data_IF_178601791637
#
_entry.id   IF_178601791637
#
_cell.length_a   1.000
_cell.length_b   1.000
_cell.length_c   1.000
_cell.angle_alpha   90.00
_cell.angle_beta   90.00
_cell.angle_gamma   90.00
#
_symmetry.space_group_name_H-M   'P 1'
#
loop_
_entity.id
_entity.type
_entity.pdbx_description
1 polymer ?
#
# COMPACT_ATOMS: atom_id res chain seq x y z
N UNK A 1 -33.85 -56.50 -7.77
CA UNK A 1 -34.44 -55.34 -7.13
C UNK A 1 -34.15 -54.94 -5.16
N UNK A 2 -33.84 -55.98 -4.36
CA UNK A 2 -33.51 -56.14 -2.90
C UNK A 2 -31.84 -55.76 -3.39
N UNK A 3 -31.16 -56.88 -3.73
CA UNK A 3 -29.36 -56.56 -3.82
C UNK A 3 -29.10 -55.19 -4.17
N UNK A 4 -29.85 -54.13 -4.93
CA UNK A 4 -29.31 -53.16 -5.54
C UNK A 4 -29.83 -51.90 -4.23
N UNK A 5 -30.21 -52.48 -3.73
CA UNK A 5 -30.79 -51.24 -2.55
C UNK A 5 -30.06 -51.41 -1.08
N UNK A 6 -29.43 -52.09 -1.15
CA UNK A 6 -28.65 -52.42 -0.13
C UNK A 6 -27.44 -51.92 -0.52
N UNK A 7 -26.86 -52.29 -1.49
CA UNK A 7 -25.77 -51.30 -2.09
C UNK A 7 -26.17 -50.01 -2.12
N UNK A 8 -26.75 -49.22 -2.17
CA UNK A 8 -27.00 -47.93 -2.28
C UNK A 8 -27.02 -47.34 -0.82
N UNK A 9 -27.12 -48.05 0.09
CA UNK A 9 -27.51 -47.83 1.58
C UNK A 9 -26.03 -48.32 2.70
N UNK A 10 -25.49 -48.58 1.99
CA UNK A 10 -23.64 -48.76 2.43
C UNK A 10 -22.83 -48.08 1.91
N UNK A 11 -23.34 -47.47 0.88
CA UNK A 11 -22.84 -46.38 -0.28
C UNK A 11 -23.00 -44.60 0.59
N UNK A 12 -24.35 -44.51 1.25
CA UNK A 12 -24.85 -43.95 1.70
C UNK A 12 -24.24 -43.72 3.71
N UNK A 13 -24.13 -44.44 4.07
CA UNK A 13 -23.19 -44.32 5.37
C UNK A 13 -21.75 -44.13 5.39
N UNK A 14 -21.07 -44.20 4.55
CA UNK A 14 -19.47 -44.29 4.02
C UNK A 14 -19.27 -42.35 4.01
N UNK A 15 -20.71 -42.05 3.95
CA UNK A 15 -20.14 -40.32 3.21
C UNK A 15 -20.66 -39.75 5.08
N UNK A 16 -20.74 -40.16 6.32
CA UNK A 16 -20.83 -39.88 7.54
C UNK A 16 -19.97 -40.31 8.49
N UNK A 17 -18.53 -40.54 7.75
CA UNK A 17 -17.43 -39.97 8.38
C UNK A 17 -17.02 -38.71 9.09
N UNK A 18 -17.32 -38.74 10.23
CA UNK A 18 -16.81 -37.06 10.98
C UNK A 18 -15.61 -36.90 9.77
N UNK A 19 -15.27 -35.87 9.51
CA UNK A 19 -14.13 -35.08 9.01
C UNK A 19 -13.65 -34.47 10.49
N UNK A 20 -12.62 -35.70 10.73
CA UNK A 20 -11.57 -35.58 11.94
C UNK A 20 -11.33 -34.01 11.48
N UNK A 21 -11.83 -32.82 12.17
CA UNK A 21 -10.99 -31.84 12.33
C UNK A 21 -9.25 -32.29 12.48
N UNK A 22 -8.20 -31.58 11.82
CA UNK A 22 -6.94 -31.50 12.33
C UNK A 22 -6.82 -30.77 13.62
N UNK A 23 -5.84 -31.41 14.06
CA UNK A 23 -5.45 -31.04 15.81
C UNK A 23 -4.83 -29.78 15.64
N UNK A 24 -4.65 -29.36 17.04
CA UNK A 24 -4.31 -27.80 17.25
C UNK A 24 -2.47 -28.26 16.74
N UNK A 25 -1.90 -29.65 17.07
CA UNK A 25 -0.55 -29.79 16.98
C UNK A 25 -0.04 -29.95 15.18
N UNK A 26 -1.36 -30.15 14.30
CA UNK A 26 -1.17 -30.85 13.09
C UNK A 26 -1.32 -29.02 12.57
N UNK A 27 -2.72 -28.24 12.43
CA UNK A 27 -2.52 -26.96 11.99
C UNK A 27 -1.48 -25.97 12.32
N UNK A 28 -0.57 -26.25 13.60
CA UNK A 28 1.05 -26.00 14.21
C UNK A 28 1.97 -26.27 13.26
N UNK A 29 1.78 -26.95 12.99
CA UNK A 29 2.81 -27.72 12.15
C UNK A 29 3.05 -27.62 10.55
N UNK A 30 1.24 -27.72 10.09
CA UNK A 30 1.64 -26.81 8.44
C UNK A 30 1.55 -25.24 8.60
N UNK A 31 1.43 -24.79 9.25
CA UNK A 31 1.73 -22.86 9.70
C UNK A 31 3.33 -23.18 9.57
N UNK A 32 3.87 -23.79 10.34
CA UNK A 32 5.28 -23.56 10.54
C UNK A 32 6.24 -24.01 8.77
N UNK A 33 5.68 -25.04 8.50
CA UNK A 33 5.85 -25.46 6.95
C UNK A 33 5.94 -24.38 6.46
N UNK A 34 4.49 -23.67 5.77
CA UNK A 34 4.46 -22.23 5.52
C UNK A 34 5.02 -20.88 5.34
N UNK A 35 5.39 -20.88 6.58
CA UNK A 35 6.35 -19.85 7.43
C UNK A 35 7.71 -20.20 6.72
N UNK A 36 8.14 -21.11 6.89
CA UNK A 36 9.49 -21.96 5.91
C UNK A 36 9.54 -21.21 4.48
N UNK A 37 9.14 -21.86 3.71
CA UNK A 37 8.43 -21.55 2.68
C UNK A 37 8.28 -20.36 2.06
N UNK A 38 7.55 -19.44 3.09
CA UNK A 38 7.20 -17.90 2.30
C UNK A 38 8.70 -17.34 2.63
N UNK A 39 9.46 -17.41 3.82
CA UNK A 39 10.22 -16.75 4.04
C UNK A 39 11.86 -17.24 2.96
N UNK A 40 11.65 -18.75 2.43
CA UNK A 40 12.43 -19.01 1.06
C UNK A 40 12.04 -18.28 -0.07
N UNK A 41 10.63 -18.08 -0.28
CA UNK A 41 10.07 -17.15 -1.59
C UNK A 41 10.33 -15.83 -1.24
N UNK A 42 10.28 -15.36 0.13
CA UNK A 42 10.88 -14.01 -0.03
C UNK A 42 12.49 -13.90 0.08
N UNK A 43 13.38 -14.48 0.33
CA UNK A 43 14.77 -15.04 0.11
C UNK A 43 15.33 -15.10 -1.53
N UNK A 44 14.78 -15.43 -2.48
CA UNK A 44 14.65 -15.95 -3.75
C UNK A 44 13.82 -14.67 -4.32
N UNK A 45 13.60 -13.58 -3.87
CA UNK A 45 12.59 -12.47 -4.78
C UNK A 45 13.47 -11.62 -5.18
N UNK A 46 13.14 -11.37 -6.24
CA UNK A 46 14.11 -10.35 -7.36
C UNK A 46 15.68 -10.86 -7.61
N UNK A 47 16.06 -12.60 -7.51
CA UNK A 47 17.14 -13.17 -7.87
C UNK A 47 16.89 -13.81 -9.06
N UNK A 48 17.96 -14.32 -9.86
CA UNK A 48 18.25 -15.24 -10.63
C UNK A 48 17.02 -14.93 -11.94
N UNK A 49 17.49 -13.15 -12.18
CA UNK A 49 16.76 -12.73 -13.71
C UNK A 49 15.36 -12.58 -13.35
N UNK A 50 14.64 -13.16 -11.94
CA UNK A 50 13.69 -12.84 -11.73
C UNK A 50 13.08 -11.54 -11.48
N UNK A 51 12.33 -10.72 -12.07
CA UNK A 51 11.30 -9.64 -11.41
C UNK A 51 10.85 -9.70 -9.91
N UNK A 52 11.15 -8.65 -9.29
CA UNK A 52 10.70 -8.45 -7.80
C UNK A 52 9.05 -8.53 -7.79
N UNK A 53 8.39 -9.05 -7.05
CA UNK A 53 6.70 -9.43 -7.06
C UNK A 53 6.85 -8.56 -5.39
N UNK A 54 6.97 -7.57 -5.70
CA UNK A 54 6.29 -6.74 -3.66
C UNK A 54 5.84 -5.52 -3.95
N UNK A 55 5.42 -4.90 -2.91
CA UNK A 55 5.51 -3.86 -2.75
C UNK A 55 5.69 -3.22 -1.40
N UNK A 56 6.77 -2.21 -1.23
CA UNK A 56 7.35 -1.32 -0.45
C UNK A 56 6.92 -0.90 -0.18
N UNK A 57 6.12 -0.27 1.49
CA UNK A 57 5.65 1.64 1.94
C UNK A 57 6.80 1.93 2.83
N UNK A 58 7.39 3.12 2.57
CA UNK A 58 7.95 3.35 3.92
C UNK A 58 7.33 4.96 4.32
N UNK A 59 7.17 5.09 5.08
CA UNK A 59 6.56 6.60 6.07
C UNK A 59 7.85 6.99 6.72
N UNK A 60 8.41 8.01 6.41
CA UNK A 60 9.17 8.64 7.01
C UNK A 60 8.58 9.83 7.64
N UNK A 61 8.75 10.37 9.15
CA UNK A 61 8.65 11.46 10.21
C UNK A 61 9.72 11.92 10.67
N UNK A 62 9.75 13.13 11.37
CA UNK A 62 10.36 13.79 12.01
C UNK A 62 9.76 14.47 12.84
N UNK A 63 9.38 14.16 14.07
CA UNK A 63 8.25 14.31 15.18
C UNK A 63 9.69 16.13 16.05
N UNK A 64 10.33 16.49 15.81
CA UNK A 64 11.26 17.36 16.61
C UNK A 64 12.44 17.67 15.18
N UNK A 65 12.22 19.12 15.01
CA UNK A 65 13.34 19.74 14.38
C UNK A 65 14.59 19.89 15.26
N UNK A 66 14.61 20.10 15.99
CA UNK A 66 15.49 21.11 17.03
C UNK A 66 16.40 19.54 17.99
N UNK A 67 15.44 18.45 18.10
CA UNK A 67 16.26 16.71 18.43
C UNK A 67 15.48 15.60 16.98
N UNK A 68 16.33 15.88 16.19
CA UNK A 68 15.82 15.02 14.91
C UNK A 68 15.89 13.44 15.88
N UNK A 69 14.41 13.24 16.11
CA UNK A 69 14.07 11.80 16.00
C UNK A 69 13.39 11.58 15.33
N UNK A 70 14.04 10.29 14.32
CA UNK A 70 13.52 9.64 13.34
C UNK A 70 12.79 8.55 13.67
N UNK A 71 11.35 9.09 13.17
CA UNK A 71 10.27 7.35 13.24
C UNK A 71 10.23 6.98 11.40
N UNK A 72 10.74 5.97 11.42
CA UNK A 72 10.52 5.09 9.65
C UNK A 72 9.44 3.48 9.81
N UNK A 73 8.56 3.95 9.40
CA UNK A 73 7.52 3.04 9.57
C UNK A 73 7.54 2.23 8.15
N UNK A 74 8.42 0.89 7.84
CA UNK A 74 8.86 0.27 6.56
C UNK A 74 7.94 -1.11 6.45
N UNK A 75 6.99 -1.04 5.61
CA UNK A 75 6.12 -2.40 5.54
C UNK A 75 6.18 -2.85 3.68
N UNK A 76 6.78 -4.61 3.70
CA UNK A 76 6.63 -5.05 2.85
C UNK A 76 6.24 -5.87 2.61
N UNK A 77 5.06 -6.07 1.26
CA UNK A 77 4.50 -7.18 1.06
C UNK A 77 4.60 -7.51 -0.20
N UNK A 78 5.16 -9.16 0.05
CA UNK A 78 5.19 -10.05 -1.02
C UNK A 78 3.80 -10.77 -1.31
N UNK A 79 3.53 -10.87 -2.91
CA UNK A 79 2.76 -11.20 -2.96
C UNK A 79 2.90 -11.86 -4.85
N UNK A 80 2.17 -12.49 -4.96
CA UNK A 80 2.02 -13.28 -6.21
C UNK A 80 0.85 -13.15 -7.63
N UNK A 81 1.27 -12.91 -8.67
CA UNK A 81 0.46 -12.40 -10.17
C UNK A 81 0.29 -14.16 -10.70
N UNK A 82 -0.64 -13.87 -10.94
CA UNK A 82 -1.49 -14.90 -12.23
C UNK A 82 -1.66 -14.53 -13.21
N UNK A 83 -2.09 -14.73 -14.40
CA UNK A 83 -2.71 -14.42 -15.61
C UNK A 83 -4.37 -14.76 -15.22
N UNK A 84 -4.89 -13.77 -15.73
CA UNK A 84 -6.40 -13.81 -15.59
C UNK A 84 -6.94 -13.64 -17.06
N UNK A 85 -8.31 -13.92 -16.81
CA UNK A 85 -9.24 -13.73 -18.19
C UNK A 85 -9.26 -11.88 -18.58
N UNK A 86 -9.16 -11.54 -17.85
CA UNK A 86 -9.08 -10.01 -17.80
C UNK A 86 -8.05 -8.97 -17.83
N UNK A 87 -6.57 -9.65 -17.83
CA UNK A 87 -5.84 -9.64 -17.50
C UNK A 87 -5.17 -10.31 -16.23
N UNK A 88 -4.02 -9.41 -15.47
CA UNK A 88 -3.05 -9.74 -14.59
C UNK A 88 -4.53 -9.83 -13.56
N UNK A 89 -4.37 -10.74 -12.35
CA UNK A 89 -5.16 -10.83 -11.01
C UNK A 89 -4.08 -10.53 -10.04
N UNK A 90 -4.16 -9.18 -9.64
CA UNK A 90 -2.57 -9.70 -7.96
C UNK A 90 -3.77 -10.49 -6.88
N UNK A 91 -2.81 -11.22 -6.55
CA UNK A 91 -3.22 -11.88 -5.14
C UNK A 91 -3.09 -11.26 -4.20
N UNK A 92 -3.72 -11.26 -3.14
CA UNK A 92 -3.22 -10.73 -1.49
C UNK A 92 -2.09 -11.15 -1.31
N UNK A 93 -1.32 -10.63 -0.64
CA UNK A 93 0.34 -10.87 0.25
C UNK A 93 -0.04 -12.19 0.45
N UNK A 94 0.82 -13.07 0.55
CA UNK A 94 1.25 -13.78 1.09
C UNK A 94 1.86 -13.72 2.46
N UNK A 95 2.91 -13.03 2.69
CA UNK A 95 3.92 -12.31 3.38
C UNK A 95 3.87 -11.00 3.40
N UNK A 96 3.88 -10.71 5.24
CA UNK A 96 4.17 -9.31 4.89
C UNK A 96 5.21 -9.08 6.15
N UNK A 97 6.14 -7.68 6.08
CA UNK A 97 7.44 -7.48 7.06
C UNK A 97 7.01 -6.32 7.23
N UNK A 98 7.12 -5.89 8.31
CA UNK A 98 7.01 -4.40 8.97
C UNK A 98 8.62 -4.50 10.12
N UNK A 99 8.97 -3.34 9.30
CA UNK A 99 10.48 -2.83 10.16
C UNK A 99 9.74 -1.71 11.19
N UNK A 100 10.04 -1.18 12.09
CA UNK A 100 9.40 -0.30 12.38
C UNK A 100 10.46 0.72 13.97
N UNK A 101 10.83 1.86 13.16
CA UNK A 101 11.84 2.57 14.43
C UNK A 101 11.53 3.93 15.10
N UNK A 102 10.97 4.05 16.28
CA UNK A 102 11.13 4.95 17.14
C UNK A 102 11.98 5.62 18.53
N UNK A 103 12.41 6.57 18.47
CA UNK A 103 13.13 7.08 19.07
C UNK A 103 14.46 5.32 19.35
N UNK A 104 15.16 5.23 18.69
CA UNK A 104 15.89 4.23 19.11
C UNK A 104 15.33 2.97 19.15
N UNK A 105 13.89 2.71 19.59
CA UNK A 105 13.64 1.42 19.54
C UNK A 105 12.88 1.01 17.92
N UNK A 106 13.66 -0.57 18.12
CA UNK A 106 13.45 -1.58 16.76
C UNK A 106 12.19 -1.87 17.70
N UNK A 107 11.34 -2.09 16.44
CA UNK A 107 10.38 -3.42 16.62
C UNK A 107 10.31 -3.85 14.64
N UNK A 108 10.17 -5.72 14.70
CA UNK A 108 9.90 -6.31 13.99
C UNK A 108 8.88 -7.14 14.07
N UNK A 109 8.57 -6.99 12.72
CA UNK A 109 6.91 -8.03 12.46
C UNK A 109 6.73 -8.83 11.52
N UNK A 110 6.44 -10.50 11.13
CA UNK A 110 6.17 -10.83 10.01
C UNK A 110 4.42 -10.99 10.59
N UNK A 111 3.98 -11.18 9.10
CA UNK A 111 2.48 -11.92 9.00
C UNK A 111 2.77 -12.53 8.00
N UNK A 112 2.20 -13.88 8.37
CA UNK A 112 1.88 -15.13 7.15
C UNK A 112 0.54 -15.61 7.12
N UNK A 113 0.17 -15.18 5.52
CA UNK A 113 -0.82 -15.34 5.14
C UNK A 113 -1.52 -17.18 4.21
N UNK A 114 -2.28 -17.66 4.79
CA UNK A 114 -3.28 -19.16 4.32
C UNK A 114 -2.97 -18.33 2.72
N UNK A 115 -1.96 -19.26 1.44
CA UNK A 115 -1.78 -19.20 0.45
C UNK A 115 -3.28 -19.90 -0.25
N UNK A 116 -4.39 -20.44 0.66
CA UNK A 116 -5.89 -20.47 -0.21
C UNK A 116 -6.94 -19.57 -0.10
N UNK A 117 -6.93 -19.37 1.27
CA UNK A 117 -7.64 -18.48 1.71
C UNK A 117 -7.56 -17.00 2.33
N UNK A 118 -6.54 -16.38 2.03
CA UNK A 118 -5.61 -15.38 2.48
C UNK A 118 -5.87 -14.63 3.74
N UNK A 119 -6.29 -15.72 4.52
CA UNK A 119 -6.15 -15.53 6.08
C UNK A 119 -5.06 -15.28 6.83
N UNK A 120 -4.97 -14.43 7.60
CA UNK A 120 -3.97 -14.59 8.47
C UNK A 120 -3.36 -15.99 9.45
N UNK A 121 -2.85 -16.57 9.61
CA UNK A 121 -2.54 -17.66 10.19
C UNK A 121 -1.51 -17.50 11.00
N UNK A 122 -0.54 -16.65 11.25
CA UNK A 122 0.59 -16.60 11.31
C UNK A 122 1.11 -14.95 11.95
N UNK A 123 1.41 -14.63 12.93
CA UNK A 123 2.10 -13.76 13.43
C UNK A 123 3.35 -13.87 14.37
N UNK A 124 4.07 -12.80 14.13
CA UNK A 124 5.90 -13.15 14.70
C UNK A 124 6.15 -11.66 15.04
N UNK A 125 6.03 -11.02 16.29
CA UNK A 125 6.77 -9.96 16.54
C UNK A 125 7.44 -9.41 17.79
N UNK A 126 8.59 -9.28 17.27
CA UNK A 126 9.92 -8.47 18.01
C UNK A 126 10.15 -7.12 18.30
N UNK A 127 10.45 -6.66 19.61
CA UNK A 127 10.57 -5.23 20.10
C UNK A 127 11.27 -5.31 21.22
N UNK A 128 12.03 -4.48 21.18
CA UNK A 128 13.07 -3.77 22.31
C UNK A 128 12.20 -2.82 23.41
N UNK A 129 12.27 -3.50 24.74
CA UNK A 129 11.75 -2.30 25.41
C UNK A 129 12.68 -1.30 25.63
N UNK A 130 12.51 -0.19 26.62
CA UNK A 130 13.34 1.27 26.97
C UNK A 130 14.71 0.75 28.25
N UNK A 131 14.19 -0.49 28.47
CA UNK A 131 15.41 -1.08 29.17
C UNK A 131 16.27 -1.50 28.71
N UNK A 132 16.27 -2.14 27.33
CA UNK A 132 16.75 -2.79 26.38
C UNK A 132 16.38 -4.20 26.68
N UNK A 133 15.02 -4.83 26.72
CA UNK A 133 14.94 -6.28 27.04
C UNK A 133 14.30 -6.22 25.54
N UNK A 134 14.56 -7.48 24.85
CA UNK A 134 14.36 -8.24 23.94
C UNK A 134 12.86 -8.89 24.05
N UNK A 135 11.76 -8.81 23.72
CA UNK A 135 10.20 -9.13 23.42
C UNK A 135 10.04 -9.84 22.27
N UNK A 136 9.62 -10.71 22.66
CA UNK A 136 9.32 -11.66 21.16
C UNK A 136 7.93 -12.52 21.75
N UNK A 137 6.70 -12.23 20.17
CA UNK A 137 6.10 -12.99 20.25
C UNK A 137 5.26 -13.69 19.44
N UNK A 138 4.64 -14.84 18.99
CA UNK A 138 4.61 -15.76 18.25
C UNK A 138 3.06 -16.05 18.49
N UNK A 139 2.00 -15.57 17.51
CA UNK A 139 0.33 -16.03 17.13
C UNK A 139 0.35 -16.56 16.40
N UNK A 140 -0.69 -18.12 16.56
CA UNK A 140 -1.15 -18.83 15.75
C UNK A 140 -2.58 -19.06 15.38
N UNK A 141 -3.04 -18.81 14.00
CA UNK A 141 -4.46 -18.89 14.23
C UNK A 141 -4.92 -20.13 13.29
N UNK A 142 -6.05 -20.40 13.67
CA UNK A 142 -6.75 -21.61 13.41
C UNK A 142 -7.39 -20.78 11.66
N UNK A 143 -8.39 -21.65 10.94
CA UNK A 143 -9.01 -21.21 9.42
C UNK A 143 -10.20 -20.41 10.23
N UNK A 144 -10.94 -19.89 11.35
CA UNK A 144 -11.69 -19.39 11.70
C UNK A 144 -10.58 -17.94 12.23
N UNK A 145 -9.92 -17.93 11.92
CA UNK A 145 -9.00 -16.77 12.48
C UNK A 145 -8.70 -16.65 14.26
N UNK A 146 -8.96 -17.43 15.12
CA UNK A 146 -8.74 -17.49 16.37
C UNK A 146 -7.44 -18.36 16.57
N UNK A 147 -6.97 -17.33 17.48
CA UNK A 147 -5.76 -17.83 18.37
C UNK A 147 -5.66 -19.20 18.68
N UNK A 148 -5.07 -19.69 18.64
CA UNK A 148 -4.98 -21.37 18.58
C UNK A 148 -3.59 -21.89 19.92
N UNK A 149 -2.54 -20.85 19.37
CA UNK A 149 -1.61 -20.51 20.21
C UNK A 149 -0.52 -19.66 20.22
N UNK A 150 -0.22 -18.96 21.40
CA UNK A 150 0.46 -17.74 22.26
C UNK A 150 1.66 -18.34 22.75
N UNK A 151 3.21 -17.85 21.81
CA UNK A 151 4.02 -18.32 22.79
C UNK A 151 5.05 -17.09 22.61
N UNK A 152 5.28 -16.23 23.69
CA UNK A 152 5.92 -14.80 24.11
C UNK A 152 7.04 -15.25 25.51
N UNK A 153 8.13 -14.99 25.50
CA UNK A 153 9.23 -14.90 26.15
C UNK A 153 8.48 -13.72 26.88
N UNK A 154 7.91 -12.86 27.61
CA UNK A 154 7.45 -11.63 28.68
C UNK A 154 5.89 -12.24 28.75
N UNK A 155 5.86 -12.31 30.54
CA UNK A 155 4.32 -12.29 30.92
C UNK A 155 4.30 -10.96 30.41
N UNK A 156 2.39 -10.77 30.28
CA UNK A 156 1.93 -9.21 30.30
C UNK A 156 2.58 -8.83 29.37
N UNK A 157 3.17 -9.52 27.85
CA UNK A 157 3.68 -8.95 26.69
C UNK A 157 2.41 -7.79 25.96
N UNK A 158 3.29 -6.83 25.61
CA UNK A 158 2.47 -5.48 24.61
C UNK A 158 1.58 -5.85 23.48
N UNK A 159 1.86 -7.42 23.26
CA UNK A 159 1.26 -8.00 22.04
C UNK A 159 0.40 -8.81 22.31
N UNK A 160 -0.71 -8.89 22.09
CA UNK A 160 -1.96 -9.44 22.37
C UNK A 160 -2.02 -10.42 20.96
N UNK A 161 -2.54 -11.42 21.36
CA UNK A 161 -3.26 -12.42 19.73
C UNK A 161 -4.39 -11.48 19.00
N UNK A 162 -5.08 -10.53 19.63
CA UNK A 162 -6.42 -9.50 19.24
C UNK A 162 -5.17 -8.64 18.36
N UNK A 163 -4.66 -7.73 18.90
CA UNK A 163 -3.69 -7.03 18.25
C UNK A 163 -3.12 -7.24 17.34
N UNK A 164 -2.25 -7.83 17.75
CA UNK A 164 -1.00 -8.38 16.27
C UNK A 164 -2.49 -8.91 14.98
N UNK A 165 -3.58 -9.14 15.10
CA UNK A 165 -4.48 -9.50 14.13
C UNK A 165 -5.33 -8.46 14.01
N UNK A 166 -5.46 -7.86 14.63
CA UNK A 166 -6.10 -5.99 14.03
C UNK A 166 -4.92 -5.56 13.05
N UNK A 167 -3.49 -5.03 13.43
CA UNK A 167 -2.39 -4.56 12.99
C UNK A 167 -2.53 -5.28 11.40
N UNK A 168 -2.13 -6.51 11.62
CA UNK A 168 -2.39 -6.97 9.96
C UNK A 168 -3.18 -7.35 9.57
N UNK A 169 -4.58 -7.13 9.85
CA UNK A 169 -5.79 -6.52 9.14
C UNK A 169 -5.70 -5.43 8.27
N UNK A 170 -5.21 -3.95 9.28
CA UNK A 170 -5.04 -2.85 8.56
C UNK A 170 -3.86 -3.19 7.67
N UNK A 171 -2.88 -3.59 8.07
CA UNK A 171 -2.11 -3.87 6.46
C UNK A 171 -2.55 -4.27 5.61
N UNK A 172 -3.68 -5.25 5.38
CA UNK A 172 -4.20 -6.26 4.11
C UNK A 172 -5.01 -5.25 3.44
N UNK A 173 -5.48 -4.31 4.32
CA UNK A 173 -6.43 -3.23 3.78
C UNK A 173 -5.67 -2.31 3.15
N UNK A 174 -4.18 -1.72 3.58
CA UNK A 174 -3.16 -0.82 3.21
C UNK A 174 -2.87 -1.63 1.77
N UNK A 175 -2.92 -2.95 1.83
CA UNK A 175 -2.42 -3.06 0.16
C UNK A 175 -3.07 -3.28 -0.78
N UNK A 176 -4.31 -3.66 -0.10
CA UNK A 176 -5.86 -3.67 -0.90
C UNK A 176 -6.18 -2.03 -1.56
N UNK A 177 -5.72 -0.83 -0.90
CA UNK A 177 -5.84 0.41 -1.19
C UNK A 177 -4.50 1.11 -2.47
N UNK A 178 -3.52 0.65 -2.15
CA UNK A 178 -2.15 0.57 -2.18
C UNK A 178 -2.40 -0.17 -4.97
N UNK A 179 -3.27 -1.19 -3.99
CA UNK A 179 -3.55 -1.77 -5.59
C UNK A 179 -4.33 -1.72 -6.67
N UNK A 180 -5.53 -0.91 -5.89
CA UNK A 180 -7.08 -0.44 -6.06
C UNK A 180 -6.84 1.02 -6.94
N UNK A 181 -5.63 1.50 -6.85
CA UNK A 181 -5.61 2.61 -7.36
C UNK A 181 -6.21 2.88 -8.78
N UNK A 182 -7.12 3.37 -8.86
CA UNK A 182 -7.28 3.94 -10.14
C UNK A 182 -8.78 3.23 -10.96
N UNK A 183 -9.36 2.38 -9.66
CA UNK A 183 -10.64 1.44 -10.48
C UNK A 183 -11.94 1.89 -10.18
N UNK A 184 -12.50 3.15 -9.13
CA UNK A 184 -13.42 3.69 -8.77
C UNK A 184 -13.42 4.70 -7.37
N UNK A 185 -13.49 5.79 -8.15
CA UNK A 185 -14.31 6.59 -7.36
C UNK A 185 -15.37 7.58 -8.02
N UNK A 186 -16.73 7.20 -7.43
CA UNK A 186 -17.63 7.77 -7.50
C UNK A 186 -17.54 9.01 -6.72
N UNK A 187 -17.30 10.95 -7.88
CA UNK A 187 -17.23 11.68 -7.09
C UNK A 187 -18.25 12.05 -6.65
N UNK A 188 -19.19 12.55 -5.35
CA UNK A 188 -20.02 13.60 -5.71
C UNK A 188 -19.72 15.08 -5.26
N UNK A 189 -19.75 15.52 -6.57
CA UNK A 189 -19.62 17.02 -6.79
C UNK A 189 -20.88 17.66 -6.07
N UNK A 190 -20.13 18.32 -4.84
CA UNK A 190 -21.48 19.20 -4.38
C UNK A 190 -20.71 19.99 -3.34
N UNK A 191 -20.02 21.35 -4.03
CA UNK A 191 -19.21 22.07 -3.22
C UNK A 191 -19.73 23.81 -3.13
N UNK A 192 -20.13 24.44 -2.36
CA UNK A 192 -20.94 25.46 -2.83
C UNK A 192 -19.46 26.80 -3.54
N UNK A 193 -20.40 27.06 -4.15
CA UNK A 193 -19.40 28.30 -5.26
C UNK A 193 -18.95 29.39 -4.00
N UNK A 194 -17.90 29.81 -3.99
CA UNK A 194 -17.25 30.95 -3.35
C UNK A 194 -16.73 31.59 -4.45
N UNK A 195 -16.94 33.30 -4.31
CA UNK A 195 -16.43 34.10 -4.87
C UNK A 195 -14.54 33.69 -5.67
N UNK A 196 -14.98 33.94 -7.03
CA UNK A 196 -13.89 33.41 -7.81
C UNK A 196 -12.76 34.77 -7.54
N UNK A 197 -11.32 34.13 -7.60
CA UNK A 197 -9.90 35.22 -7.84
C UNK A 197 -10.25 35.29 -9.49
N UNK A 198 -9.79 36.08 -9.85
CA UNK A 198 -9.39 36.32 -10.96
C UNK A 198 -8.71 35.16 -11.82
N UNK A 199 -8.97 34.57 -12.96
CA UNK A 199 -7.83 33.74 -13.37
C UNK A 199 -6.60 33.89 -13.67
N UNK A 200 -5.97 35.04 -14.30
CA UNK A 200 -4.37 35.59 -13.91
C UNK A 200 -3.48 35.54 -12.71
N UNK A 201 -4.23 35.71 -11.61
CA UNK A 201 -4.11 35.98 -10.45
C UNK A 201 -4.09 34.50 -10.01
N UNK A 202 -4.85 33.59 -9.92
CA UNK A 202 -4.58 32.21 -9.42
C UNK A 202 -3.96 31.70 -10.17
N UNK A 203 -3.35 31.55 -11.68
CA UNK A 203 -2.45 30.82 -12.35
C UNK A 203 -0.58 31.59 -11.98
N UNK A 204 -0.86 32.73 -11.80
CA UNK A 204 0.49 33.11 -11.05
C UNK A 204 0.74 32.74 -9.54
N UNK A 205 -0.83 32.79 -8.51
CA UNK A 205 -0.49 32.25 -7.60
C UNK A 205 0.29 30.70 -7.53
N UNK A 206 -0.63 29.72 -8.86
CA UNK A 206 -0.23 28.10 -8.22
C UNK A 206 0.69 28.28 -8.89
N UNK A 207 1.85 28.83 -10.19
CA UNK A 207 2.76 28.75 -10.42
C UNK A 207 3.72 29.02 -9.61
N UNK A 208 3.59 30.18 -8.17
CA UNK A 208 4.90 30.21 -7.63
C UNK A 208 4.67 28.91 -6.34
N UNK A 209 3.41 28.63 -6.06
CA UNK A 209 3.28 27.56 -5.10
C UNK A 209 3.87 26.44 -5.79
N UNK A 210 3.88 26.23 -7.23
CA UNK A 210 4.38 25.02 -7.65
C UNK A 210 6.06 24.58 -7.23
N UNK A 211 6.32 26.09 -7.87
CA UNK A 211 8.37 26.03 -7.65
C UNK A 211 8.68 26.28 -6.35
N UNK A 212 7.93 26.76 -5.64
CA UNK A 212 8.50 26.61 -3.61
C UNK A 212 7.78 25.11 -3.44
N UNK A 213 7.04 24.32 -3.83
CA UNK A 213 6.85 22.60 -3.52
C UNK A 213 8.09 21.96 -4.65
N UNK A 214 8.32 22.59 -5.65
CA UNK A 214 9.44 21.40 -6.06
C UNK A 214 10.62 22.19 -5.35
N UNK A 215 10.82 23.01 -5.28
CA UNK A 215 12.26 23.09 -4.05
C UNK A 215 12.24 22.47 -3.20
N UNK A 216 11.02 22.31 -1.95
CA UNK A 216 10.88 21.78 -0.76
C UNK A 216 11.23 20.34 -1.18
N UNK A 217 10.61 19.93 -2.04
CA UNK A 217 11.02 18.07 -3.00
C UNK A 217 11.98 17.81 -3.08
N UNK A 218 12.64 18.73 -3.25
CA UNK A 218 14.53 18.44 -3.75
C UNK A 218 15.01 18.90 -3.04
N UNK A 219 14.53 19.49 -2.18
CA UNK A 219 15.69 20.01 -0.65
C UNK A 219 15.02 18.44 0.22
N UNK A 220 13.91 17.80 0.38
CA UNK A 220 13.83 17.06 1.42
C UNK A 220 14.87 15.23 0.35
N UNK A 221 14.16 15.66 -0.92
CA UNK A 221 15.19 14.03 -1.03
C UNK A 221 16.78 14.44 -0.89
N UNK A 222 17.19 15.21 -0.70
CA UNK A 222 18.69 15.44 -0.64
C UNK A 222 19.25 14.98 1.09
N UNK A 223 18.16 15.53 2.30
CA UNK A 223 18.32 14.92 3.10
C UNK A 223 18.07 13.24 3.49
N UNK A 224 18.81 12.72 4.72
CA UNK A 224 18.60 12.17 5.30
C UNK A 224 17.48 11.35 6.36
N UNK A 225 16.58 12.53 7.00
CA UNK A 225 15.37 12.35 7.27
C UNK A 225 14.52 13.22 6.63
N UNK A 226 13.31 12.93 6.07
CA UNK A 226 12.07 14.27 5.47
C UNK A 226 10.94 13.67 5.79
N UNK A 227 9.84 14.56 5.77
CA UNK A 227 8.31 14.07 5.76
C UNK A 227 8.06 13.69 4.42
N UNK A 228 7.88 12.25 4.55
CA UNK A 228 7.54 11.97 3.23
C UNK A 228 6.95 10.60 3.22
N UNK A 229 6.08 10.12 2.35
CA UNK A 229 5.66 8.45 2.24
C UNK A 229 6.11 7.98 1.06
N UNK A 230 6.91 7.10 0.83
CA UNK A 230 7.25 6.76 -0.22
C UNK A 230 6.58 4.95 -0.61
N UNK A 231 5.91 4.99 -2.03
CA UNK A 231 5.81 3.64 -2.13
C UNK A 231 6.40 3.14 -3.53
N UNK A 232 6.88 2.31 -3.18
CA UNK A 232 7.50 1.73 -4.89
C UNK A 232 6.63 -0.04 -4.79
N UNK A 233 5.95 -0.14 -5.83
CA UNK A 233 5.42 -1.03 -6.55
C UNK A 233 5.79 -2.04 -7.72
N UNK A 234 6.56 -3.37 -7.42
CA UNK A 234 7.12 -4.15 -8.78
C UNK A 234 6.21 -4.86 -9.57
N UNK A 235 5.40 -4.47 -10.30
CA UNK A 235 4.80 -5.10 -10.81
C UNK A 235 4.75 -5.85 -12.39
N UNK A 236 4.64 -6.97 -12.38
CA UNK A 236 4.89 -7.78 -13.81
C UNK A 236 3.47 -7.72 -14.56
N UNK A 237 3.28 -6.68 -15.31
CA UNK A 237 2.41 -6.40 -16.16
C UNK A 237 1.91 -7.64 -17.30
N UNK A 238 0.55 -8.16 -17.73
CA UNK A 238 0.18 -9.28 -18.17
C UNK A 238 1.22 -8.87 -19.95
N UNK A 239 2.01 -9.84 -19.74
CA UNK A 239 2.07 -10.10 -21.90
C UNK A 239 3.19 -8.90 -22.18
N UNK A 240 3.33 -8.27 -21.00
CA UNK A 240 4.19 -6.31 -20.86
C UNK A 240 5.58 -6.63 -20.02
N UNK A 241 6.77 -6.25 -20.19
CA UNK A 241 7.79 -6.22 -19.60
C UNK A 241 7.32 -5.54 -17.97
N UNK A 242 8.25 -6.20 -17.17
CA UNK A 242 7.99 -5.79 -15.43
C UNK A 242 7.56 -4.19 -15.83
N UNK A 243 7.11 -3.75 -15.08
CA UNK A 243 6.43 -1.98 -14.28
C UNK A 243 7.10 -2.15 -13.07
N UNK A 244 8.00 -0.83 -12.71
CA UNK A 244 8.05 -0.33 -11.90
C UNK A 244 7.26 0.85 -10.94
N UNK A 245 6.19 0.95 -10.43
CA UNK A 245 6.13 2.24 -9.76
C UNK A 245 6.55 3.10 -8.52
N UNK A 246 7.10 4.14 -8.41
CA UNK A 246 7.78 4.94 -7.31
C UNK A 246 6.01 5.94 -7.53
N UNK A 247 5.85 6.07 -5.84
CA UNK A 247 5.01 7.39 -5.51
C UNK A 247 5.98 8.01 -4.37
N UNK A 248 5.93 9.23 -4.23
CA UNK A 248 6.67 10.30 -3.03
C UNK A 248 4.91 11.60 -2.98
N UNK A 249 4.56 10.96 -1.61
CA UNK A 249 3.80 12.10 -1.05
C UNK A 249 4.51 13.09 -0.18
N UNK A 250 4.69 14.36 -0.58
CA UNK A 250 5.52 14.62 0.44
C UNK A 250 4.47 15.76 1.35
N UNK A 251 4.43 16.03 2.60
CA UNK A 251 3.69 16.69 3.63
C UNK A 251 4.34 17.43 4.59
N UNK A 252 3.77 18.04 5.16
CA UNK A 252 4.07 18.95 6.56
C UNK A 252 3.05 19.12 7.71
N UNK A 253 3.58 20.16 8.23
CA UNK A 253 2.09 19.97 9.45
C UNK A 253 0.86 20.62 9.06
N UNK A 254 0.25 20.60 7.66
CA UNK A 254 -0.75 21.76 7.31
C UNK A 254 -0.97 20.55 6.33
N UNK A 255 -0.58 19.89 6.12
CA UNK A 255 -1.16 18.46 5.39
C UNK A 255 0.01 17.63 4.03
N UNK A 256 -0.30 17.26 3.17
CA UNK A 256 -0.22 17.21 1.76
C UNK A 256 0.05 18.27 0.88
N UNK A 257 1.47 18.52 0.07
CA UNK A 257 1.11 19.46 -0.26
C UNK A 257 1.91 19.56 -1.74
N UNK A 258 3.08 18.10 -1.61
CA UNK A 258 3.25 17.69 -3.07
C UNK A 258 3.31 16.15 -3.34
N UNK A 259 2.82 15.43 -4.30
CA UNK A 259 2.89 14.14 -5.04
C UNK A 259 3.65 14.46 -5.95
N UNK A 260 4.80 13.38 -6.25
CA UNK A 260 4.90 12.65 -7.70
C UNK A 260 4.76 11.20 -7.32
N UNK A 261 4.64 10.54 -8.57
CA UNK A 261 4.43 9.38 -9.07
C UNK A 261 5.50 9.05 -10.39
N UNK A 262 5.84 7.95 -10.66
CA UNK A 262 6.63 7.53 -11.96
C UNK A 262 6.11 6.47 -12.05
N UNK A 263 6.19 5.89 -12.95
CA UNK A 263 5.89 4.26 -13.41
C UNK A 263 6.82 4.02 -15.43
N UNK A 264 7.51 2.66 -14.22
CA UNK A 264 8.05 2.85 -16.23
C UNK A 264 8.30 1.33 -16.60
N UNK A 265 8.26 1.05 -17.18
CA UNK A 265 8.82 0.08 -18.28
C UNK A 265 9.40 0.09 -19.74
N UNK A 266 9.78 -1.22 -19.59
CA UNK A 266 10.06 -1.32 -21.28
C UNK A 266 10.04 -0.46 -22.74
N UNK A 267 8.33 0.12 -22.33
CA UNK A 267 7.75 0.61 -23.64
C UNK A 267 7.05 1.90 -22.86
N UNK A 268 7.19 1.79 -22.28
CA UNK A 268 6.42 2.97 -20.72
C UNK A 268 6.50 3.65 -20.17
N UNK A 269 7.06 4.97 -20.16
CA UNK A 269 7.38 6.08 -18.73
C UNK A 269 6.42 7.04 -18.43
N UNK A 270 5.78 7.64 -17.70
CA UNK A 270 5.11 8.09 -16.90
C UNK A 270 5.47 8.78 -16.08
N UNK A 271 4.94 9.85 -15.82
CA UNK A 271 5.58 10.59 -14.57
C UNK A 271 4.30 11.65 -14.45
N UNK A 272 3.92 11.85 -13.40
CA UNK A 272 2.85 12.42 -12.56
C UNK A 272 3.08 13.50 -11.07
N UNK A 273 2.76 14.64 -11.66
CA UNK A 273 2.66 15.58 -10.36
C UNK A 273 1.66 16.31 -10.16
N UNK A 274 0.93 16.21 -8.92
CA UNK A 274 0.24 16.85 -7.75
C UNK A 274 0.63 17.85 -7.00
N UNK A 275 -0.33 18.93 -7.08
CA UNK A 275 -0.24 20.25 -5.98
C UNK A 275 -1.02 20.50 -5.30
N UNK A 276 -1.53 20.47 -3.86
CA UNK A 276 -2.44 20.87 -2.86
C UNK A 276 -2.73 22.45 -2.63
N UNK A 277 -3.56 23.00 -2.15
CA UNK A 277 -3.18 23.99 -1.62
C UNK A 277 -3.28 23.38 -0.04
N UNK A 278 -2.80 24.21 0.66
CA UNK A 278 -1.71 23.42 2.26
C UNK A 278 -3.39 24.07 2.87
N UNK A 279 -3.94 25.12 2.93
CA UNK A 279 -5.08 25.43 3.42
C UNK A 279 -6.58 24.74 3.43
N UNK A 280 -6.42 23.59 2.26
CA UNK A 280 -7.83 23.78 1.74
C UNK A 280 -7.72 21.54 1.26
N UNK A 281 -6.59 21.33 0.97
CA UNK A 281 -5.88 20.32 0.70
C UNK A 281 -6.79 20.15 -0.46
N UNK A 282 -7.16 20.90 -1.67
CA UNK A 282 -7.11 20.82 -2.81
C UNK A 282 -6.56 20.75 -3.53
N UNK A 283 -6.53 19.77 -4.99
CA UNK A 283 -5.78 19.78 -5.79
C UNK A 283 -5.94 21.24 -6.84
N UNK A 284 -4.63 21.95 -6.89
CA UNK A 284 -4.64 22.97 -7.57
C UNK A 284 -3.71 23.26 -9.06
N UNK A 285 -3.38 22.39 -8.94
CA UNK A 285 -2.70 21.89 -10.62
C UNK A 285 -2.06 20.36 -10.56
N UNK A 286 -2.10 20.02 -11.62
CA UNK A 286 -1.18 18.40 -12.26
C UNK A 286 -0.33 18.83 -13.51
N UNK A 287 0.26 17.90 -13.13
CA UNK A 287 1.31 17.86 -14.85
C UNK A 287 1.42 16.08 -14.83
N UNK A 288 1.19 16.05 -16.01
CA UNK A 288 1.16 14.40 -16.29
C UNK A 288 1.95 14.30 -17.90
N UNK A 289 2.99 13.53 -17.72
CA UNK A 289 3.83 13.44 -19.12
C UNK A 289 3.78 11.80 -19.18
N UNK A 290 3.67 11.39 -20.91
CA UNK A 290 3.78 9.90 -21.03
C UNK A 290 4.62 10.15 -21.87
N UNK A 291 5.74 9.04 -22.25
CA UNK A 291 6.32 8.49 -23.33
C UNK A 291 5.68 7.14 -23.67
N UNK A 292 5.38 7.05 -24.99
CA UNK A 292 5.04 5.93 -25.54
C UNK A 292 5.56 5.71 -26.75
N UNK A 293 6.61 4.48 -27.25
CA UNK A 293 7.08 4.08 -28.72
C UNK A 293 7.60 5.62 -29.25
N UNK A 294 8.40 6.08 -28.12
CA UNK A 294 9.32 7.03 -28.39
C UNK A 294 8.53 8.43 -28.28
N UNK A 295 7.39 8.77 -28.56
CA UNK A 295 6.77 9.74 -28.71
C UNK A 295 6.40 10.29 -27.29
N UNK A 296 6.67 11.81 -26.69
CA UNK A 296 6.29 12.33 -25.39
C UNK A 296 4.96 13.10 -25.59
N UNK A 297 3.99 12.62 -24.68
CA UNK A 297 2.89 13.84 -24.36
C UNK A 297 2.88 14.37 -22.49
N UNK A 298 2.64 15.89 -23.13
CA UNK A 298 2.49 16.61 -21.66
C UNK A 298 1.02 16.71 -21.87
N UNK A 299 0.44 16.94 -20.50
CA UNK A 299 -0.90 17.56 -19.96
C UNK A 299 -0.40 18.42 -18.81
N UNK A 300 -0.74 19.45 -18.64
CA UNK A 300 -0.98 20.27 -17.31
C UNK A 300 -2.20 21.34 -17.14
N UNK A 301 -2.69 20.86 -16.14
CA UNK A 301 -4.24 21.36 -15.32
C UNK A 301 -4.06 22.21 -14.42
N UNK A 302 -4.71 23.79 -14.59
CA UNK A 302 -5.00 24.07 -13.13
C UNK A 302 -6.26 24.25 -12.88
N UNK A 303 -6.69 24.46 -11.59
CA UNK A 303 -7.40 24.40 -11.07
C UNK A 303 -8.14 25.78 -10.13
N UNK A 304 -9.28 26.46 -9.75
CA UNK A 304 -9.65 27.20 -9.21
C UNK A 304 -10.08 26.93 -7.96
N UNK A 305 -10.40 27.53 -7.10
CA UNK A 305 -10.85 27.38 -5.67
C UNK A 305 -11.87 26.18 -5.36
N UNK A 306 -12.37 25.84 -6.50
CA UNK A 306 -14.00 25.06 -6.73
C UNK A 306 -13.43 23.80 -7.12
N UNK A 307 -12.12 23.51 -7.44
CA UNK A 307 -11.72 22.46 -8.16
C UNK A 307 -12.00 22.20 -9.96
N UNK A 308 -12.63 23.41 -10.47
CA UNK A 308 -12.77 23.66 -11.57
C UNK A 308 -11.26 24.01 -12.41
N UNK A 309 -11.27 23.24 -13.95
CA UNK A 309 -10.41 23.15 -14.72
C UNK A 309 -9.98 24.68 -14.90
N UNK A 310 -9.63 25.47 -15.06
CA UNK A 310 -9.43 27.14 -15.63
C UNK A 310 -8.38 26.83 -16.60
N UNK A 311 -7.66 26.36 -16.89
CA UNK A 311 -6.39 26.19 -17.96
C UNK A 311 -5.73 24.89 -18.05
N UNK A 312 -5.98 24.02 -19.25
CA UNK A 312 -5.38 23.26 -20.20
C UNK A 312 -3.92 23.65 -20.97
N UNK A 313 -2.73 22.84 -20.56
CA UNK A 313 -2.08 22.71 -21.61
C UNK A 313 -1.53 21.17 -22.58
N UNK A 314 -1.29 21.66 -22.96
CA UNK A 314 -1.08 20.16 -23.91
C UNK A 314 -0.49 20.20 -25.19
N UNK A 315 0.41 18.89 -25.36
CA UNK A 315 1.04 18.77 -26.75
C UNK A 315 0.17 17.86 -27.47
N UNK A 316 -0.63 16.85 -26.76
CA UNK A 316 -1.27 16.34 -27.42
C UNK A 316 -2.27 16.71 -28.09
N UNK A 317 -2.52 15.86 -29.35
CA UNK A 317 -3.89 16.39 -30.40
C UNK A 317 -5.47 15.44 -29.62
N UNK A 318 -5.36 14.90 -28.89
CA UNK A 318 -5.73 14.04 -28.09
C UNK A 318 -7.16 14.75 -27.17
N UNK A 319 -8.55 14.75 -26.82
CA UNK A 319 -9.01 15.61 -26.30
C UNK A 319 -8.24 15.43 -24.81
N UNK A 320 -8.36 16.39 -24.33
CA UNK A 320 -8.16 16.33 -22.78
C UNK A 320 -9.22 16.13 -22.07
N UNK A 321 -9.25 15.50 -20.89
CA UNK A 321 -10.25 15.04 -20.21
C UNK A 321 -10.39 16.14 -19.48
N UNK A 322 -9.95 17.53 -19.41
CA UNK A 322 -10.33 18.34 -18.83
C UNK A 322 -9.73 18.52 -16.79
N UNK A 323 -8.18 17.06 -16.84
CA UNK A 323 -7.98 16.74 -15.42
C UNK A 323 -8.92 16.47 -14.78
N UNK A 324 -10.08 15.72 -15.31
CA UNK A 324 -10.99 14.35 -14.23
C UNK A 324 -10.10 13.32 -13.74
N UNK A 325 -9.48 12.91 -14.80
CA UNK A 325 -8.31 11.62 -14.31
C UNK A 325 -7.87 12.06 -13.18
N UNK A 326 -6.95 13.01 -13.41
CA UNK A 326 -5.73 13.59 -12.42
C UNK A 326 -6.64 13.98 -11.27
N UNK A 327 -7.69 14.40 -11.21
CA UNK A 327 -8.15 14.87 -10.29
C UNK A 327 -8.99 13.67 -8.81
N UNK A 328 -9.27 12.71 -9.66
CA UNK A 328 -9.59 11.05 -8.92
C UNK A 328 -7.78 10.35 -8.77
N UNK A 329 -6.97 10.51 -9.22
CA UNK A 329 -5.60 10.04 -8.46
C UNK A 329 -5.20 10.71 -7.42
N UNK A 330 -5.65 12.22 -7.56
CA UNK A 330 -4.95 12.72 -6.46
C UNK A 330 -5.72 12.49 -5.05
N UNK A 331 -6.98 12.32 -5.48
CA UNK A 331 -7.91 11.78 -4.02
C UNK A 331 -7.60 10.51 -3.62
N UNK A 332 -7.23 8.93 -4.45
CA UNK A 332 -7.07 8.56 -4.18
C UNK A 332 -5.76 8.49 -3.34
N UNK A 333 -4.67 9.13 -3.31
CA UNK A 333 -3.54 9.33 -2.34
C UNK A 333 -3.63 9.86 -1.80
N UNK A 334 -4.63 10.82 -1.15
CA UNK A 334 -4.66 11.37 -0.32
C UNK A 334 -5.45 10.89 0.79
N UNK A 335 -6.59 9.62 0.32
CA UNK A 335 -6.98 8.86 0.76
C UNK A 335 -6.03 7.76 1.25
N UNK A 336 -5.61 7.59 0.30
CA UNK A 336 -4.23 6.59 0.88
C UNK A 336 -3.39 6.78 1.98
N UNK A 337 -3.09 8.20 1.80
CA UNK A 337 -2.26 8.94 2.78
C UNK A 337 -2.70 8.64 4.68
N UNK A 338 -3.88 9.19 4.54
CA UNK A 338 -4.88 9.70 5.29
C UNK A 338 -4.92 8.01 6.24
N UNK A 339 -5.40 6.95 5.90
CA UNK A 339 -4.92 5.70 6.20
C UNK A 339 -4.37 5.03 6.35
N UNK A 340 -2.94 5.57 6.10
CA UNK A 340 -1.79 4.72 6.30
C UNK A 340 -1.31 5.98 7.57
N UNK A 341 -1.44 7.32 7.58
CA UNK A 341 -1.43 8.08 9.20
C UNK A 341 -2.52 7.34 9.79
N UNK A 342 -3.47 6.81 9.89
CA UNK A 342 -4.31 6.63 10.62
C UNK A 342 -3.90 5.20 11.13
N UNK A 343 -3.17 4.54 10.69
CA UNK A 343 -3.13 3.00 11.17
C UNK A 343 -1.55 3.36 11.78
N UNK A 344 -0.82 3.42 10.73
CA UNK A 344 0.65 3.79 11.53
C UNK A 344 1.09 4.95 12.58
N UNK A 345 0.43 5.96 12.56
CA UNK A 345 0.38 7.03 13.76
C UNK A 345 -0.31 6.91 14.52
N UNK A 346 -0.47 5.73 15.05
CA UNK A 346 -1.21 5.57 16.37
C UNK A 346 -0.60 5.09 17.28
#
# INVERSE_FOLDING_TARGET
MRKLQFYIMCLLTVSCLPSFGQTKAEIIKEIRQLYGEAKEKVAQNGKNGKSPKDMRIVLNRVEDEDIPLYDMDQLDFYYEQYPSESGVATQPPYFIVENWSNHGHLRYREVLLNPKSHQIIFCYTRGETDAGFVVESRCYYDNQGQCIEEKTNTPNSWYSPKSEKETAEAYMKIFEMAMNRGSNSQLNANMPKKGTVPKAERLKYIRALYAQAKNQSTTNDKKEMSDDLHITIHDLGDDQPPRTIETRIYFDKDGIYFINNHSTSMQYDAYCEYLFEPKTQNLIFSYTRATEEGQTYEWRYYYNENGDCIETKTNSQENADEGVTDKHHAKDYQSFYQEICDKLGS
#
